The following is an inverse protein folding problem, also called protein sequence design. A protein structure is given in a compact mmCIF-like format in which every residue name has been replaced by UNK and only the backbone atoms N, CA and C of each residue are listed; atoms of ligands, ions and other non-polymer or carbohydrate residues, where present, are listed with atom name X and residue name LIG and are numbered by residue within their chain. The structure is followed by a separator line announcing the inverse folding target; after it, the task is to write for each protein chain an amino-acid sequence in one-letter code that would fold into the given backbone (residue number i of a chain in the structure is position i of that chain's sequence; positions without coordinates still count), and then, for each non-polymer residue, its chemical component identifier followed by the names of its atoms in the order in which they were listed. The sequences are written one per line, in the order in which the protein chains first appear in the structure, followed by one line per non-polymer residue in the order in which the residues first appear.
data_IF_501206257691
#
_entry.id   IF_501206257691
#
_cell.length_a   1.000
_cell.length_b   1.000
_cell.length_c   1.000
_cell.angle_alpha   90.00
_cell.angle_beta   90.00
_cell.angle_gamma   90.00
#
_symmetry.space_group_name_H-M   'P 1'
#
loop_
_entity.id
_entity.type
_entity.pdbx_description
1 polymer ?
#
# COMPACT_ATOMS: atom_id res chain seq x y z
N UNK A 1 -7.84 -13.96 2.75
CA UNK A 1 -8.14 -13.22 3.30
C UNK A 1 -7.46 -11.93 2.46
N UNK A 2 -6.29 -12.28 1.87
CA UNK A 2 -5.44 -10.86 1.86
C UNK A 2 -6.18 -10.02 0.40
N UNK A 3 -6.76 -10.74 -0.25
CA UNK A 3 -7.24 -9.97 -1.44
C UNK A 3 -8.36 -9.07 -0.56
N UNK A 4 -9.33 -9.40 0.39
CA UNK A 4 -10.23 -8.31 0.73
C UNK A 4 -9.60 -7.52 1.58
N UNK A 5 -8.42 -7.76 2.46
CA UNK A 5 -7.53 -6.69 3.29
C UNK A 5 -6.49 -6.01 2.53
N UNK A 6 -6.16 -6.00 1.56
CA UNK A 6 -5.20 -5.68 0.35
C UNK A 6 -6.22 -4.51 -0.55
N UNK A 7 -7.55 -4.58 -0.76
CA UNK A 7 -8.07 -4.03 -1.62
C UNK A 7 -8.97 -3.35 -0.71
N UNK A 8 -9.14 -3.31 0.52
CA UNK A 8 -9.45 -2.72 1.50
C UNK A 8 -8.60 -1.51 1.86
N UNK A 9 -7.43 -1.99 1.92
CA UNK A 9 -6.40 -1.14 2.27
C UNK A 9 -6.40 -0.07 1.28
N UNK A 10 -6.54 -0.43 -0.24
CA UNK A 10 -6.32 0.57 -1.05
C UNK A 10 -7.29 1.71 -1.50
N UNK A 11 -8.65 0.86 -0.81
CA UNK A 11 -9.63 1.67 -1.03
C UNK A 11 -9.58 2.63 -0.11
N UNK A 12 -8.65 2.66 1.63
CA UNK A 12 -8.81 3.56 2.56
C UNK A 12 -7.64 4.36 2.01
N UNK A 13 -6.65 4.35 1.31
CA UNK A 13 -5.29 4.88 1.15
C UNK A 13 -5.93 5.81 0.01
N UNK A 14 -7.12 5.66 -1.08
CA UNK A 14 -7.23 6.51 -2.09
C UNK A 14 -8.01 7.34 -1.15
N UNK A 15 -9.18 6.90 -0.40
CA UNK A 15 -9.90 8.10 0.64
C UNK A 15 -9.39 9.00 0.76
N UNK A 16 -8.38 8.45 1.91
CA UNK A 16 -7.07 9.16 2.65
C UNK A 16 -6.59 10.30 1.30
N UNK A 17 -5.96 9.78 0.93
CA UNK A 17 -5.49 10.56 -1.00
C UNK A 17 -6.44 11.83 -1.42
N UNK A 18 -7.68 10.90 -1.74
CA UNK A 18 -8.44 11.72 -2.45
C UNK A 18 -9.32 13.67 -1.49
N UNK A 19 -8.99 13.28 -0.24
CA UNK A 19 -9.50 13.43 0.76
C UNK A 19 -8.75 14.79 1.34
N UNK A 20 -7.32 15.12 1.18
CA UNK A 20 -6.21 15.55 2.16
C UNK A 20 -4.89 16.00 1.34
N UNK A 21 -5.01 14.67 0.31
CA UNK A 21 -3.56 15.14 -0.56
C UNK A 21 -3.08 16.59 -1.17
N UNK A 22 -2.84 17.29 -0.83
CA UNK A 22 -1.74 18.37 -1.08
C UNK A 22 -0.66 18.23 -1.78
N UNK A 23 -0.41 17.28 -2.63
CA UNK A 23 0.24 16.38 -3.14
C UNK A 23 1.99 15.94 -2.13
N UNK A 24 2.37 16.88 -1.12
CA UNK A 24 3.27 16.95 -0.04
C UNK A 24 3.99 15.46 0.04
N UNK A 25 2.57 14.36 0.96
CA UNK A 25 2.65 13.62 1.32
C UNK A 25 2.92 12.14 0.01
N UNK A 26 3.10 12.28 -1.13
CA UNK A 26 3.08 11.61 -2.24
C UNK A 26 1.80 10.11 -1.86
N UNK A 27 1.01 10.34 -1.83
CA UNK A 27 -0.34 8.80 -1.03
C UNK A 27 -0.36 8.67 -2.54
N UNK A 28 -0.09 9.43 -3.58
CA UNK A 28 -0.68 8.72 -5.02
C UNK A 28 0.46 7.23 -5.01
N UNK A 29 1.19 7.50 -4.12
CA UNK A 29 2.36 6.38 -4.77
C UNK A 29 2.02 5.36 -3.78
N UNK A 30 1.60 5.23 -2.61
CA UNK A 30 1.10 4.30 -1.66
C UNK A 30 -0.42 3.81 -2.54
N UNK A 31 -1.03 4.82 -3.18
CA UNK A 31 -2.28 4.25 -3.88
C UNK A 31 -2.17 3.27 -4.97
N UNK A 32 -1.32 3.70 -5.59
CA UNK A 32 -0.81 2.83 -6.93
C UNK A 32 0.03 1.38 -6.17
N UNK A 33 0.52 1.53 -5.43
CA UNK A 33 1.40 0.35 -4.70
C UNK A 33 0.50 -1.26 -4.16
N UNK A 34 -0.56 -0.37 -3.36
CA UNK A 34 -1.90 -1.05 -2.84
C UNK A 34 -2.85 -1.68 -3.94
N UNK A 35 -3.03 -0.70 -4.93
CA UNK A 35 -3.59 -1.35 -5.86
C UNK A 35 -3.05 -2.22 -6.78
N UNK A 36 -1.60 -2.38 -7.14
CA UNK A 36 -0.84 -2.67 -7.95
C UNK A 36 -1.08 -4.35 -7.44
N UNK A 37 -0.51 -4.07 -6.07
CA UNK A 37 -0.59 -5.61 -5.22
C UNK A 37 -2.19 -6.05 -5.13
N UNK A 38 -3.35 -5.30 -4.96
CA UNK A 38 -4.61 -6.07 -5.13
C UNK A 38 -4.84 -6.71 -6.63
N UNK A 39 -4.75 -6.05 -7.80
CA UNK A 39 -4.57 -6.44 -8.76
C UNK A 39 -3.46 -7.83 -9.35
N UNK A 40 -2.13 -7.61 -8.69
CA UNK A 40 -1.59 -8.70 -8.98
C UNK A 40 -2.42 -9.88 -8.19
N UNK A 41 -2.58 -9.69 -6.77
CA UNK A 41 -3.39 -11.16 -6.23
C UNK A 41 -4.47 -11.37 -6.78
N UNK A 42 -5.10 -10.66 -7.38
CA UNK A 42 -6.48 -11.45 -7.26
C UNK A 42 -6.42 -11.82 -9.23
N UNK A 43 -5.32 -11.44 -10.18
CA UNK A 43 -4.87 -12.05 -11.49
C UNK A 43 -4.42 -13.61 -10.73
N UNK A 44 -3.40 -13.81 -9.50
CA UNK A 44 -3.05 -14.70 -9.63
C UNK A 44 -3.66 -16.00 -9.18
N UNK A 45 -4.91 -15.35 -7.99
CA UNK A 45 -5.68 -16.30 -7.46
C UNK A 45 -7.18 -16.62 -8.47
N UNK A 46 -7.11 -15.74 -9.94
CA UNK A 46 -8.11 -15.92 -10.77
C UNK A 46 -7.67 -17.02 -11.60
N UNK A 47 -5.81 -16.91 -11.71
CA UNK A 47 -5.51 -18.29 -12.76
C UNK A 47 -5.24 -19.72 -11.84
N UNK A 48 -4.68 -19.62 -10.72
CA UNK A 48 -5.63 -20.67 -9.68
C UNK A 48 -6.68 -21.34 -9.36
N UNK A 49 -8.00 -20.52 -9.56
CA UNK A 49 -9.08 -20.81 -9.45
C UNK A 49 -9.63 -21.69 -10.38
N UNK A 50 -9.10 -21.36 -11.65
CA UNK A 50 -9.87 -21.89 -13.07
C UNK A 50 -8.93 -22.92 -13.57
N UNK A 51 -7.37 -23.06 -12.61
CA UNK A 51 -6.65 -24.17 -13.10
C UNK A 51 -6.89 -25.10 -12.06
N UNK A 52 -7.59 -25.27 -10.71
CA UNK A 52 -7.40 -26.50 -9.73
C UNK A 52 -8.36 -26.08 -9.40
N UNK A 53 -9.49 -25.13 -9.59
CA UNK A 53 -11.04 -25.14 -8.78
C UNK A 53 -10.82 -25.02 -7.14
N UNK A 54 -12.03 -24.76 -6.90
CA UNK A 54 -11.45 -24.43 -5.38
C UNK A 54 -12.84 -23.09 -4.35
N UNK A 55 -12.64 -22.80 -3.54
CA UNK A 55 -12.86 -21.59 -3.17
C UNK A 55 -11.82 -20.09 -3.68
N UNK A 56 -12.44 -19.13 -3.93
CA UNK A 56 -12.12 -18.15 -4.57
C UNK A 56 -11.66 -17.00 -3.35
N UNK A 57 -12.48 -16.77 -2.37
CA UNK A 57 -12.15 -16.42 -1.28
C UNK A 57 -11.68 -16.53 -0.25
N UNK A 58 -10.12 -17.15 0.05
CA UNK A 58 -9.68 -17.49 1.12
C UNK A 58 -9.98 -16.72 2.60
N UNK A 59 -10.88 -17.61 3.19
CA UNK A 59 -11.08 -16.89 5.00
C UNK A 59 -10.17 -17.39 6.10
N UNK A 60 -9.13 -18.03 5.67
CA UNK A 60 -8.32 -18.71 6.86
C UNK A 60 -7.58 -17.59 7.35
N UNK A 61 -7.15 -18.23 8.85
CA UNK A 61 -6.38 -16.71 9.34
C UNK A 61 -4.54 -16.53 8.75
N UNK A 62 -4.12 -17.65 8.43
CA UNK A 62 -2.74 -17.28 7.47
C UNK A 62 -2.93 -16.68 6.59
N UNK A 63 -4.18 -16.62 5.66
CA UNK A 63 -4.11 -15.63 4.54
C UNK A 63 -4.63 -14.32 4.97
N UNK A 64 -5.05 -14.48 6.14
CA UNK A 64 -5.02 -12.77 6.79
C UNK A 64 -4.09 -12.38 7.37
N UNK A 65 -3.07 -13.28 7.93
CA UNK A 65 -1.63 -12.62 8.53
C UNK A 65 -0.66 -12.31 7.02
N UNK A 66 -1.15 -12.83 5.89
CA UNK A 66 -0.25 -12.72 4.53
C UNK A 66 -0.72 -11.21 3.95
N UNK A 67 -1.83 -10.75 4.20
CA UNK A 67 -2.68 -9.69 3.26
C UNK A 67 -1.88 -8.75 4.75
N UNK A 68 -1.58 -8.56 6.53
CA UNK A 68 -1.52 -7.41 6.77
C UNK A 68 0.02 -7.42 6.62
N UNK A 69 0.97 -8.42 6.94
CA UNK A 69 2.13 -8.57 6.09
C UNK A 69 2.31 -7.89 4.97
N UNK A 70 1.85 -7.83 3.84
CA UNK A 70 1.35 -7.38 2.48
C UNK A 70 1.44 -5.50 2.63
N UNK A 71 0.27 -5.68 3.56
CA UNK A 71 -0.09 -3.91 3.65
C UNK A 71 1.39 -2.88 4.35
N UNK A 72 1.70 -3.85 5.32
CA UNK A 72 3.14 -3.48 6.10
C UNK A 72 4.08 -3.15 5.34
N UNK A 73 4.47 -4.02 4.20
CA UNK A 73 5.84 -4.10 3.60
C UNK A 73 5.65 -2.92 2.82
N UNK A 74 4.24 -2.58 2.03
CA UNK A 74 3.89 -1.60 0.80
C UNK A 74 3.95 -0.06 1.87
N UNK A 75 3.39 -0.10 3.39
CA UNK A 75 4.01 0.97 4.19
C UNK A 75 5.45 1.75 4.26
N UNK A 76 6.07 0.33 4.72
CA UNK A 76 7.56 0.80 5.30
C UNK A 76 8.00 0.86 3.75
N UNK A 77 7.85 0.53 2.73
CA UNK A 77 8.18 1.10 1.23
C UNK A 77 8.06 2.58 1.07
N UNK A 78 6.81 2.80 1.12
CA UNK A 78 6.61 4.39 0.65
C UNK A 78 6.87 5.43 1.93
N UNK A 79 7.03 4.83 3.19
CA UNK A 79 7.73 5.24 4.39
C UNK A 79 8.80 5.74 4.28
N UNK A 80 9.50 4.69 3.78
CA UNK A 80 11.09 4.86 3.22
C UNK A 80 11.33 6.08 1.89
N UNK A 81 10.51 5.84 1.24
CA UNK A 81 10.24 7.06 0.06
C UNK A 81 10.30 8.13 0.28
N UNK A 82 9.29 8.33 1.30
CA UNK A 82 9.08 9.46 1.82
C UNK A 82 10.01 10.32 2.71
N UNK A 83 10.59 9.48 3.29
CA UNK A 83 11.86 9.98 4.13
C UNK A 83 12.86 10.49 3.47
N UNK A 84 13.22 9.21 2.12
CA UNK A 84 14.52 9.75 1.40
C UNK A 84 14.16 11.04 0.49
N UNK A 85 13.21 11.09 0.13
CA UNK A 85 12.60 11.95 -0.64
C UNK A 85 12.45 13.84 0.34
N UNK A 86 12.52 13.64 1.40
CA UNK A 86 11.87 14.35 2.84
C UNK A 86 11.28 16.23 1.35
N UNK A 87 10.14 15.31 0.92
CA UNK A 87 9.54 16.60 0.47
C UNK A 87 8.96 17.61 1.10
N UNK A 88 9.11 17.56 2.27
CA UNK A 88 8.80 18.87 3.84
C UNK A 88 10.05 19.44 4.06
N UNK A 89 11.55 18.88 3.20
CA UNK A 89 12.30 20.19 3.69
C UNK A 89 12.83 19.73 5.49
N UNK A 90 11.65 18.75 6.06
CA UNK A 90 11.56 19.00 7.38
C UNK A 90 13.19 18.76 8.15
N UNK A 91 14.18 17.87 8.00
CA UNK A 91 15.93 17.85 8.00
C UNK A 91 16.75 19.00 7.45
N UNK A 92 16.15 19.96 6.14
CA UNK A 92 16.99 20.42 5.90
C UNK A 92 17.20 22.02 6.58
N UNK A 93 16.24 22.24 7.42
CA UNK A 93 16.16 23.63 8.54
C UNK A 93 17.19 24.06 9.71
N UNK A 94 17.68 22.57 9.55
CA UNK A 94 18.88 23.00 10.95
C UNK A 94 20.15 23.68 10.30
N UNK A 95 20.39 23.72 8.91
CA UNK A 95 21.55 24.23 8.56
C UNK A 95 21.35 26.15 7.85
N UNK A 96 20.34 26.45 8.16
CA UNK A 96 20.35 27.94 7.72
C UNK A 96 20.25 28.92 9.10
N UNK A 97 20.21 28.74 10.33
CA UNK A 97 20.61 29.66 11.51
C UNK A 97 22.23 30.04 12.07
N UNK A 98 23.40 29.45 11.09
CA UNK A 98 24.10 30.35 10.79
C UNK A 98 25.41 31.11 9.89
N UNK A 99 24.10 31.74 9.55
CA UNK A 99 24.92 33.09 8.84
C UNK A 99 24.61 34.76 9.21
#
# INVERSE_FOLDING_TARGET
MWLITTALAAAIATAIWYAKDDGRYKMSVLCMMLWGATVMIFVDHVMGFLAEGGEFIEMTADAALLGIVLIIAALAIWEFLLLYKDPLNRFARCRTTKQ
#
